data_IF_582853157450
#
_entry.id   IF_582853157450
#
_cell.length_a   1.000
_cell.length_b   1.000
_cell.length_c   1.000
_cell.angle_alpha   90.00
_cell.angle_beta   90.00
_cell.angle_gamma   90.00
#
_symmetry.space_group_name_H-M   'P 1'
#
loop_
_entity.id
_entity.type
_entity.pdbx_description
1 polymer ?
#
# COMPACT_ATOMS: atom_id res chain seq x y z
N UNK A 1 28.64 17.06 -11.57
CA UNK A 1 27.40 17.57 -12.18
C UNK A 1 26.24 16.80 -11.17
N UNK A 2 25.35 17.74 -10.37
CA UNK A 2 24.14 17.38 -9.70
C UNK A 2 22.86 17.02 -10.46
N UNK A 3 22.28 15.40 -10.07
CA UNK A 3 21.41 15.21 -10.37
C UNK A 3 20.37 16.36 -10.41
N UNK A 4 19.15 15.95 -10.79
CA UNK A 4 18.10 16.71 -10.26
C UNK A 4 17.38 16.72 -9.06
N UNK A 5 17.20 16.98 -8.26
CA UNK A 5 16.46 16.30 -7.26
C UNK A 5 15.04 16.53 -7.52
N UNK A 6 14.38 15.47 -7.88
CA UNK A 6 12.93 14.85 -7.85
C UNK A 6 12.28 14.78 -6.98
N UNK A 7 11.70 15.89 -6.73
CA UNK A 7 10.12 16.09 -5.56
C UNK A 7 10.10 14.84 -4.31
N UNK A 8 11.23 14.78 -3.69
CA UNK A 8 10.91 14.25 -2.41
C UNK A 8 9.82 14.82 -1.73
N UNK A 9 8.65 14.79 -2.37
CA UNK A 9 7.59 14.88 -1.41
C UNK A 9 8.06 14.51 0.28
N UNK A 10 8.12 14.99 0.93
CA UNK A 10 7.91 14.53 2.58
C UNK A 10 7.54 13.69 3.02
N UNK A 11 7.15 12.31 2.69
CA UNK A 11 6.78 11.41 3.25
C UNK A 11 6.58 11.29 5.13
N UNK A 12 5.18 12.04 5.29
CA UNK A 12 4.37 11.96 6.41
C UNK A 12 4.61 10.83 7.33
N UNK A 13 5.85 10.44 7.42
CA UNK A 13 5.53 8.69 7.78
C UNK A 13 4.82 9.12 9.57
N UNK A 14 3.65 7.89 9.33
CA UNK A 14 3.07 8.12 11.05
C UNK A 14 4.06 7.50 11.81
N UNK A 15 4.61 7.82 12.95
CA UNK A 15 5.74 7.47 13.06
C UNK A 15 5.23 6.17 14.51
N UNK A 16 3.56 6.47 14.89
CA UNK A 16 2.72 5.94 16.22
C UNK A 16 2.20 4.48 14.95
N UNK A 17 2.36 4.48 13.74
CA UNK A 17 1.73 3.08 13.25
C UNK A 17 2.89 2.04 13.46
N UNK A 18 2.67 0.96 14.19
CA UNK A 18 3.43 -0.07 14.38
C UNK A 18 2.35 -1.16 13.16
N UNK A 19 3.11 -2.13 12.81
CA UNK A 19 2.69 -3.10 11.87
C UNK A 19 2.11 -4.26 12.74
N UNK A 20 1.51 -4.92 12.17
CA UNK A 20 0.30 -5.95 13.13
C UNK A 20 -0.02 -7.11 12.18
N UNK A 21 0.30 -6.93 10.82
CA UNK A 21 0.39 -7.99 9.56
C UNK A 21 1.21 -7.57 8.70
N UNK A 22 1.97 -8.86 8.25
CA UNK A 22 3.07 -8.75 7.53
C UNK A 22 3.24 -9.55 5.97
N UNK A 23 3.24 -9.33 4.56
CA UNK A 23 2.95 -10.18 3.75
C UNK A 23 4.21 -9.76 2.36
N UNK A 24 5.06 -10.62 1.95
CA UNK A 24 5.49 -10.99 1.02
C UNK A 24 4.68 -10.58 -0.12
N UNK A 25 5.41 -9.75 -1.06
CA UNK A 25 4.48 -9.02 -2.38
C UNK A 25 5.13 -8.67 -3.16
N UNK A 26 4.59 -8.57 -4.22
CA UNK A 26 5.21 -8.50 -5.85
C UNK A 26 4.18 -7.12 -6.28
N UNK A 27 5.02 -6.19 -6.38
CA UNK A 27 4.15 -4.72 -6.86
C UNK A 27 4.59 -4.79 -8.40
N UNK A 28 3.92 -4.42 -8.84
CA UNK A 28 3.60 -4.60 -10.45
C UNK A 28 3.19 -2.91 -10.62
N UNK A 29 4.32 -2.22 -11.71
CA UNK A 29 4.36 -0.86 -11.80
C UNK A 29 4.90 -1.06 -13.53
N UNK A 30 4.88 0.19 -14.34
CA UNK A 30 5.07 0.10 -16.29
C UNK A 30 6.43 0.06 -15.59
N UNK A 31 7.11 0.33 -14.97
CA UNK A 31 9.01 0.28 -14.86
C UNK A 31 9.19 -1.22 -14.41
N UNK A 32 8.64 -2.14 -14.12
CA UNK A 32 8.64 -3.57 -13.23
C UNK A 32 7.72 -3.99 -11.92
N UNK A 33 8.20 -4.95 -11.65
CA UNK A 33 7.99 -5.77 -10.79
C UNK A 33 9.14 -5.93 -9.64
N UNK A 34 8.24 -5.14 -8.66
CA UNK A 34 9.50 -5.21 -7.40
C UNK A 34 8.84 -5.76 -5.92
N UNK A 35 9.75 -6.91 -5.54
CA UNK A 35 9.41 -7.41 -4.19
C UNK A 35 9.06 -6.28 -2.94
N UNK A 36 8.53 -6.65 -2.24
CA UNK A 36 8.09 -5.91 -0.79
C UNK A 36 7.70 -6.66 -0.01
N UNK A 37 7.81 -6.39 1.53
CA UNK A 37 7.18 -6.32 2.34
C UNK A 37 5.69 -5.45 2.27
N UNK A 38 4.58 -5.79 2.60
CA UNK A 38 3.06 -4.92 2.29
C UNK A 38 2.44 -5.41 3.85
N UNK A 39 2.86 -4.41 4.74
CA UNK A 39 2.20 -4.64 6.29
C UNK A 39 1.03 -4.20 6.25
N UNK A 40 -0.28 -4.21 7.11
CA UNK A 40 -1.40 -3.99 7.09
C UNK A 40 -0.93 -3.13 8.71
N UNK A 41 -1.06 -2.16 9.34
CA UNK A 41 -0.81 -1.33 10.40
C UNK A 41 -1.61 -0.94 11.50
N UNK A 42 -0.95 -0.34 12.66
CA UNK A 42 -2.94 -0.05 13.09
C UNK A 42 -2.97 1.46 12.40
N UNK A 43 -2.63 2.18 11.81
CA UNK A 43 -3.03 3.67 11.44
C UNK A 43 -2.80 3.57 9.84
N UNK A 44 -1.99 2.38 9.28
CA UNK A 44 -1.55 2.88 7.49
C UNK A 44 -1.53 1.63 6.89
N UNK A 45 -1.89 1.52 5.59
CA UNK A 45 -0.62 0.37 4.86
C UNK A 45 0.88 0.80 4.62
N UNK A 46 1.90 0.18 5.23
CA UNK A 46 3.19 0.53 4.68
C UNK A 46 4.14 -0.04 3.96
N UNK A 47 4.90 -0.42 3.01
CA UNK A 47 5.77 -0.97 2.43
C UNK A 47 7.21 -0.62 2.26
N UNK A 48 7.59 -1.86 2.65
CA UNK A 48 8.78 -1.61 3.45
C UNK A 48 9.88 -2.31 1.81
N UNK A 49 11.19 -2.14 1.58
CA UNK A 49 12.40 -2.68 0.91
C UNK A 49 12.46 -4.37 2.03
N UNK A 50 12.28 -5.35 0.90
CA UNK A 50 12.33 -6.48 1.75
C UNK A 50 14.40 -7.00 2.42
N UNK A 51 15.28 -6.02 1.86
CA UNK A 51 16.28 -6.29 1.89
C UNK A 51 16.92 -5.06 3.42
N UNK A 52 16.20 -4.36 3.19
CA UNK A 52 16.61 -2.86 4.16
C UNK A 52 15.97 -2.54 5.18
N UNK A 53 14.37 -3.22 4.66
CA UNK A 53 13.12 -2.67 5.87
C UNK A 53 12.70 -1.42 6.06
N UNK A 54 13.52 -0.54 5.18
CA UNK A 54 13.08 1.29 4.93
C UNK A 54 11.91 1.14 4.26
N UNK A 55 10.95 1.82 4.71
CA UNK A 55 9.69 2.48 4.06
C UNK A 55 9.62 3.06 2.81
N UNK A 56 9.03 2.52 1.97
CA UNK A 56 9.33 2.96 0.50
C UNK A 56 8.13 3.92 -0.06
N UNK A 57 7.04 3.37 0.97
CA UNK A 57 5.82 4.15 0.87
C UNK A 57 4.72 3.59 1.83
N UNK A 58 3.56 4.70 2.35
CA UNK A 58 2.79 4.60 3.80
C UNK A 58 1.41 5.32 3.28
N UNK A 59 0.33 4.99 3.33
CA UNK A 59 -1.01 5.37 2.45
C UNK A 59 -1.55 5.28 4.46
N UNK A 60 -1.94 6.42 5.23
CA UNK A 60 -3.07 6.33 6.17
C UNK A 60 -3.84 5.79 5.78
N UNK A 61 -4.94 5.53 6.56
CA UNK A 61 -6.21 4.82 5.98
C UNK A 61 -7.13 5.70 5.82
N UNK A 62 -7.40 6.87 6.25
CA UNK A 62 -8.03 7.66 5.65
C UNK A 62 -8.03 8.42 4.46
N UNK A 63 -6.87 7.84 3.98
CA UNK A 63 -6.07 8.05 2.19
C UNK A 63 -6.60 6.89 1.31
N UNK A 64 -6.88 5.98 1.86
CA UNK A 64 -7.26 4.58 1.23
C UNK A 64 -8.56 4.66 0.75
N UNK A 65 -8.86 4.03 -0.54
CA UNK A 65 -10.32 4.88 -1.26
C UNK A 65 -10.93 3.08 -0.82
N UNK A 66 -10.16 1.88 -1.47
CA UNK A 66 -10.43 0.40 -1.21
C UNK A 66 -9.13 -0.10 -1.44
N UNK A 67 -9.32 -1.57 -0.46
CA UNK A 67 -8.01 -2.50 -1.37
C UNK A 67 -9.22 -3.93 -2.19
N UNK A 68 -8.57 -4.49 -3.00
CA UNK A 68 -9.62 -5.35 -3.86
C UNK A 68 -9.24 -6.19 -4.27
N UNK A 69 -9.79 -7.40 -4.41
CA UNK A 69 -9.05 -8.61 -5.25
C UNK A 69 -9.31 -7.92 -6.95
N UNK A 70 -8.31 -8.51 -7.88
CA UNK A 70 -8.15 -8.29 -9.28
C UNK A 70 -8.92 -9.56 -9.81
N UNK A 71 -9.78 -9.50 -10.74
CA UNK A 71 -10.78 -10.64 -11.31
C UNK A 71 -11.43 -10.97 -10.73
N UNK A 72 -12.39 -12.28 -11.17
CA UNK A 72 -13.50 -12.89 -10.48
C UNK A 72 -12.51 -14.10 -9.80
N UNK A 73 -12.18 -14.76 -8.95
CA UNK A 73 -11.85 -15.98 -8.72
C UNK A 73 -9.90 -15.97 -7.53
N UNK A 74 -9.52 -17.13 -7.90
CA UNK A 74 -8.32 -17.94 -7.22
C UNK A 74 -6.89 -17.01 -7.22
N UNK A 75 -6.88 -15.92 -7.80
CA UNK A 75 -5.80 -15.07 -8.74
C UNK A 75 -4.67 -14.86 -6.82
N UNK A 76 -3.87 -14.41 -7.31
CA UNK A 76 -3.04 -13.63 -6.84
C UNK A 76 -2.94 -12.02 -6.38
N UNK A 77 -3.36 -11.58 -7.00
CA UNK A 77 -3.41 -10.13 -7.64
C UNK A 77 -4.59 -9.15 -6.90
N UNK A 78 -4.19 -8.09 -6.33
CA UNK A 78 -5.04 -7.43 -5.51
C UNK A 78 -4.77 -5.78 -5.94
N UNK A 79 -5.83 -4.84 -5.89
CA UNK A 79 -5.53 -3.03 -6.01
C UNK A 79 -5.72 -2.78 -4.65
N UNK A 80 -4.94 -1.73 -4.51
CA UNK A 80 -4.68 -0.46 -3.77
C UNK A 80 -5.17 0.35 -4.47
N UNK A 81 -6.46 1.31 -3.87
CA UNK A 81 -6.41 2.79 -4.62
C UNK A 81 -6.58 3.48 -3.34
N UNK A 82 -5.97 4.68 -3.77
CA UNK A 82 -6.45 6.07 -2.53
C UNK A 82 -5.79 7.20 -2.78
N UNK A 83 -6.32 8.11 -2.37
CA UNK A 83 -6.25 9.47 -2.75
C UNK A 83 -4.81 10.57 -2.64
N UNK A 84 -4.07 11.16 -3.34
CA UNK A 84 -3.03 11.90 -3.16
C UNK A 84 -3.70 13.44 -2.04
N UNK A 85 -2.37 13.25 -1.26
CA UNK A 85 -2.89 14.30 -0.45
C UNK A 85 -2.62 15.75 -1.00
N UNK A 86 -2.43 15.82 -2.68
CA UNK A 86 -2.18 17.08 -3.44
C UNK A 86 -3.75 17.05 -4.02
N UNK A 87 -4.76 15.83 -4.20
CA UNK A 87 -5.72 15.82 -5.24
C UNK A 87 -6.56 14.98 -5.04
N UNK A 88 -7.97 15.87 -5.54
CA UNK A 88 -9.25 14.59 -6.25
C UNK A 88 -9.36 13.38 -7.04
N UNK A 89 -7.76 13.17 -7.73
CA UNK A 89 -8.03 11.72 -8.25
C UNK A 89 -7.23 11.31 -6.71
N UNK A 90 -8.24 10.05 -7.48
CA UNK A 90 -7.74 8.55 -7.33
C UNK A 90 -6.66 7.92 -7.70
N UNK A 91 -5.35 7.28 -6.93
CA UNK A 91 -4.67 6.56 -7.66
C UNK A 91 -4.62 4.65 -7.42
N UNK A 92 -4.72 3.77 -8.36
CA UNK A 92 -4.59 2.54 -7.74
C UNK A 92 -2.96 1.54 -8.25
N UNK A 93 -2.81 1.34 -7.24
CA UNK A 93 -1.72 -0.02 -7.34
C UNK A 93 -1.72 -1.34 -7.77
N UNK A 94 -1.46 -2.06 -8.62
CA UNK A 94 -1.36 -3.61 -8.41
C UNK A 94 -0.01 -4.17 -7.30
N UNK A 95 -0.99 -4.95 -6.71
CA UNK A 95 0.19 -6.21 -6.28
C UNK A 95 -0.59 -8.17 -6.38
N UNK A 96 0.60 -8.31 -6.08
CA UNK A 96 0.34 -9.87 -5.90
C UNK A 96 1.08 -10.30 -4.89
N UNK A 97 0.21 -11.76 -4.13
CA UNK A 97 0.42 -12.39 -3.32
C UNK A 97 -0.35 -13.81 -3.15
N UNK A 98 0.70 -14.82 -2.74
CA UNK A 98 -0.08 -16.04 -2.77
C UNK A 98 -0.84 -16.11 -1.28
N UNK A 99 -0.81 -15.48 -0.73
CA UNK A 99 -1.43 -14.96 1.14
C UNK A 99 -2.42 -13.79 0.46
N UNK A 100 -2.93 -13.84 -0.97
CA UNK A 100 -3.95 -12.70 -1.12
C UNK A 100 -5.42 -12.38 -0.09
N UNK A 101 -6.03 -13.77 -0.09
CA UNK A 101 -7.37 -13.92 0.83
C UNK A 101 -6.96 -12.80 2.57
N UNK A 102 -5.82 -13.65 3.03
CA UNK A 102 -5.48 -13.13 4.52
C UNK A 102 -4.72 -11.91 4.40
N UNK A 103 -4.14 -11.41 3.47
CA UNK A 103 -3.94 -10.00 3.52
C UNK A 103 -5.32 -9.42 3.22
N UNK A 104 -5.92 -8.91 2.42
CA UNK A 104 -7.26 -8.69 2.15
C UNK A 104 -7.89 -9.23 3.00
N UNK A 105 -8.45 -9.79 4.57
CA UNK A 105 -9.12 -9.86 5.58
C UNK A 105 -7.93 -9.38 6.56
N UNK A 106 -7.05 -9.26 6.41
CA UNK A 106 -6.59 -8.11 7.41
C UNK A 106 -6.79 -6.72 7.07
N UNK A 107 -6.00 -6.26 6.01
CA UNK A 107 -6.99 -5.19 5.39
C UNK A 107 -8.05 -4.17 6.19
N UNK A 108 -8.92 -5.40 5.26
CA UNK A 108 -10.20 -4.82 5.86
C UNK A 108 -10.52 -4.51 6.97
N UNK A 109 -10.34 -5.33 7.97
CA UNK A 109 -10.76 -5.03 9.41
C UNK A 109 -10.75 -3.57 10.01
N UNK A 110 -10.07 -2.95 9.04
CA UNK A 110 -9.98 -1.40 9.03
C UNK A 110 -10.43 -0.71 8.09
N UNK A 111 -11.57 -0.93 7.03
CA UNK A 111 -12.15 -0.94 6.25
C UNK A 111 -13.22 0.38 6.83
N UNK A 112 -14.08 0.35 7.67
CA UNK A 112 -14.47 1.52 8.80
C UNK A 112 -13.54 2.95 8.52
N UNK A 113 -12.13 2.66 8.64
CA UNK A 113 -10.98 3.89 8.66
C UNK A 113 -10.85 4.54 6.98
N UNK A 114 -11.51 3.60 5.70
CA UNK A 114 -11.08 4.07 4.59
C UNK A 114 -11.47 5.59 4.62
N UNK A 115 -10.90 6.51 3.82
CA UNK A 115 -12.12 7.48 2.57
C UNK A 115 -13.14 7.05 2.25
N UNK A 116 -13.48 6.15 2.19
CA UNK A 116 -15.20 5.51 1.36
C UNK A 116 -16.25 5.04 2.59
N UNK A 117 -15.46 4.86 4.09
CA UNK A 117 -16.22 4.27 5.12
C UNK A 117 -16.74 5.03 6.00
N UNK A 118 -16.08 6.83 5.58
CA UNK A 118 -17.13 7.53 6.85
C UNK A 118 -18.26 8.59 5.49
#
# INVERSE_FOLDING_TARGET
SSLPRRFQHKMNIIRENKDLACFYTTKHSWRGKYKRVFSVGTHAITTYNPNTLEVTNQWPYGDICSISPVGKGQGTEFNLTFRKSSGKKSETLKFSTEHRTELLTEALRFRTDFSEGK
#
